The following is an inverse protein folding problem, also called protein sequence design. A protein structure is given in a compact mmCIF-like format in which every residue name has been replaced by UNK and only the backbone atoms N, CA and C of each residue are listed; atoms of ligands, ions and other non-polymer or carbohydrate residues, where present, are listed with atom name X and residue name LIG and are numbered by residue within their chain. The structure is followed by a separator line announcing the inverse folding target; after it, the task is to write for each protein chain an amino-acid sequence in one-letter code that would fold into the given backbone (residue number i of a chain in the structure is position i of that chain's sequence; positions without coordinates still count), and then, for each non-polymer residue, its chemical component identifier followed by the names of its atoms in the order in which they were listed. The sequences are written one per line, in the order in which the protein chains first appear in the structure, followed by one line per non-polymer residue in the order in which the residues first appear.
data_IF_579252185365
#
_entry.id   IF_579252185365
#
_cell.length_a   1.000
_cell.length_b   1.000
_cell.length_c   1.000
_cell.angle_alpha   90.00
_cell.angle_beta   90.00
_cell.angle_gamma   90.00
#
_symmetry.space_group_name_H-M   'P 1'
#
loop_
_entity.id
_entity.type
_entity.pdbx_description
1 polymer ?
#
# COMPACT_ATOMS: atom_id res chain seq x y z
N UNK A 1 -10.07 -5.91 6.57
CA UNK A 1 -9.72 -6.42 4.64
C UNK A 1 -9.91 -4.84 4.03
N UNK A 2 -8.92 -4.96 3.00
CA UNK A 2 -8.76 -3.57 2.47
C UNK A 2 -9.45 -3.63 0.70
N UNK A 3 -9.99 -3.20 0.51
CA UNK A 3 -10.75 -3.46 -1.21
C UNK A 3 -10.10 -1.93 -1.90
N UNK A 4 -9.25 -1.85 -3.01
CA UNK A 4 -8.53 -0.79 -3.49
C UNK A 4 -9.30 -0.53 -4.96
N UNK A 5 -9.58 0.52 -4.98
CA UNK A 5 -10.75 0.82 -6.21
C UNK A 5 -10.01 1.83 -6.95
N UNK A 6 -9.22 1.55 -8.15
CA UNK A 6 -8.30 2.11 -9.31
C UNK A 6 -9.09 2.94 -10.05
N UNK A 7 -9.78 4.10 -9.65
CA UNK A 7 -10.48 4.75 -9.98
C UNK A 7 -10.44 5.40 -11.13
N UNK A 8 -9.36 5.54 -11.42
CA UNK A 8 -8.48 6.06 -12.81
C UNK A 8 -7.38 5.88 -13.28
N UNK A 9 -6.72 5.86 -14.60
CA UNK A 9 -5.09 5.62 -14.61
C UNK A 9 -4.95 7.21 -15.25
N UNK A 10 -5.52 8.36 -15.61
CA UNK A 10 -5.57 9.41 -15.59
C UNK A 10 -4.17 10.58 -14.32
N UNK A 11 -3.08 10.98 -14.84
CA UNK A 11 -2.17 11.50 -13.81
C UNK A 11 -1.28 12.09 -14.69
N UNK A 12 -1.01 13.36 -13.78
CA UNK A 12 -0.01 14.49 -14.62
C UNK A 12 1.50 14.06 -13.99
N UNK A 13 1.80 13.08 -13.25
CA UNK A 13 2.77 12.57 -13.24
C UNK A 13 3.44 11.72 -13.61
N UNK A 14 4.76 11.63 -13.76
CA UNK A 14 5.54 10.58 -14.96
C UNK A 14 6.59 9.56 -13.63
N UNK A 15 6.28 9.52 -12.77
CA UNK A 15 6.71 8.57 -11.51
C UNK A 15 7.86 7.11 -12.20
N UNK A 16 8.62 7.17 -11.78
CA UNK A 16 9.63 5.98 -12.13
C UNK A 16 9.01 4.65 -11.92
N UNK A 17 8.37 4.45 -10.78
CA UNK A 17 7.73 3.01 -10.63
C UNK A 17 6.53 3.56 -10.56
N UNK A 18 5.92 3.79 -11.45
CA UNK A 18 4.48 3.95 -11.24
C UNK A 18 3.98 2.63 -11.58
N UNK A 19 3.34 1.78 -10.55
CA UNK A 19 2.32 0.37 -11.31
C UNK A 19 1.09 0.70 -12.19
N UNK A 20 0.88 2.08 -11.75
CA UNK A 20 -0.62 1.78 -12.77
C UNK A 20 -0.33 2.00 -14.49
N UNK A 21 1.13 2.69 -14.85
CA UNK A 21 1.27 3.49 -15.90
C UNK A 21 0.21 4.21 -16.06
N UNK A 22 0.26 4.96 -15.30
CA UNK A 22 -0.77 6.00 -15.21
C UNK A 22 -0.57 7.23 -16.88
N UNK A 23 -1.41 7.63 -17.27
CA UNK A 23 -1.49 8.56 -18.51
C UNK A 23 -1.80 10.07 -18.13
N UNK A 24 -1.80 10.66 -18.97
CA UNK A 24 -2.43 12.08 -18.91
C UNK A 24 -4.11 12.04 -18.83
N UNK A 25 -4.92 11.24 -19.63
CA UNK A 25 -5.84 11.11 -20.08
C UNK A 25 -6.29 9.75 -19.22
N UNK A 26 -7.74 10.14 -18.66
CA UNK A 26 -8.51 9.00 -18.88
C UNK A 26 -8.96 7.57 -19.39
N UNK A 27 -9.01 6.66 -19.25
CA UNK A 27 -9.29 5.66 -20.42
C UNK A 27 -11.03 5.61 -20.79
N UNK A 28 -11.32 5.71 -21.53
CA UNK A 28 -12.61 5.50 -22.40
C UNK A 28 -13.34 4.40 -21.87
N UNK A 29 -12.49 3.30 -21.11
CA UNK A 29 -13.31 1.84 -20.64
C UNK A 29 -13.42 2.02 -19.49
N UNK A 30 -13.10 3.11 -18.70
CA UNK A 30 -13.37 3.63 -17.40
C UNK A 30 -14.58 3.34 -16.76
N UNK A 31 -14.85 2.31 -15.17
CA UNK A 31 -16.57 2.63 -14.99
C UNK A 31 -16.80 3.69 -14.82
N UNK A 32 -18.34 4.00 -15.41
CA UNK A 32 -19.04 4.78 -15.21
C UNK A 32 -19.14 5.23 -13.56
N UNK A 33 -19.81 6.35 -13.45
CA UNK A 33 -20.35 6.83 -12.02
C UNK A 33 -21.74 5.68 -11.44
N UNK A 34 -22.40 5.36 -12.24
CA UNK A 34 -23.22 3.64 -11.77
C UNK A 34 -22.90 3.00 -11.68
N UNK A 35 -21.74 2.33 -12.66
CA UNK A 35 -20.75 1.19 -12.03
C UNK A 35 -20.15 0.86 -10.63
N UNK A 36 -19.78 2.25 -10.57
CA UNK A 36 -18.71 2.50 -9.58
C UNK A 36 -19.89 2.41 -8.11
N UNK A 37 -20.88 2.54 -8.48
CA UNK A 37 -21.56 2.71 -7.31
C UNK A 37 -22.18 1.46 -6.82
N UNK A 38 -22.32 1.05 -8.10
CA UNK A 38 -22.39 -0.50 -7.76
C UNK A 38 -21.37 -1.28 -7.31
N UNK A 39 -20.38 -1.14 -7.32
CA UNK A 39 -19.25 -1.60 -7.00
C UNK A 39 -19.14 -1.47 -5.87
N UNK A 40 -19.08 -0.01 -5.20
CA UNK A 40 -18.91 0.22 -3.97
C UNK A 40 -20.53 -0.19 -3.10
N UNK A 41 -21.59 -0.45 -3.56
CA UNK A 41 -22.65 -1.82 -2.89
C UNK A 41 -22.28 -3.03 -2.52
N UNK A 42 -21.58 -3.48 -3.43
CA UNK A 42 -20.63 -5.20 -3.18
C UNK A 42 -19.43 -4.85 -2.69
N UNK A 43 -18.77 -4.04 -2.56
CA UNK A 43 -17.98 -3.72 -1.45
C UNK A 43 -18.41 -3.87 0.14
N UNK A 44 -20.15 -3.26 0.30
CA UNK A 44 -20.23 -2.79 1.41
C UNK A 44 -21.30 -4.43 1.86
N UNK A 45 -21.58 -5.29 1.18
CA UNK A 45 -21.68 -6.62 1.19
C UNK A 45 -20.77 -7.65 2.10
N UNK A 46 -19.67 -7.48 1.66
CA UNK A 46 -18.43 -8.28 2.42
C UNK A 46 -19.03 -8.42 4.35
N UNK A 47 -18.91 -9.74 4.76
CA UNK A 47 -19.34 -9.74 6.23
C UNK A 47 -18.64 -9.15 7.02
N UNK A 48 -17.41 -8.89 7.02
CA UNK A 48 -16.48 -7.91 7.49
C UNK A 48 -16.45 -6.74 6.82
N UNK A 49 -17.41 -5.50 7.21
CA UNK A 49 -16.58 -3.83 6.07
C UNK A 49 -15.12 -3.82 5.64
N UNK A 50 -15.14 -3.81 4.69
CA UNK A 50 -13.67 -3.38 4.34
C UNK A 50 -13.33 -1.71 4.32
N UNK A 51 -12.11 -1.46 4.60
CA UNK A 51 -11.76 -0.30 4.40
C UNK A 51 -12.05 0.39 2.83
N UNK A 52 -12.68 1.12 1.99
CA UNK A 52 -12.37 0.98 0.76
C UNK A 52 -11.26 1.92 0.51
N UNK A 53 -10.19 1.83 -0.55
CA UNK A 53 -9.31 2.82 -0.74
C UNK A 53 -9.63 2.87 -2.48
N UNK A 54 -10.02 4.42 -2.06
CA UNK A 54 -9.88 5.17 -3.97
C UNK A 54 -8.43 5.88 -4.28
N UNK A 55 -8.21 5.19 -5.68
CA UNK A 55 -6.63 5.10 -5.52
C UNK A 55 -6.71 5.01 -7.34
N UNK A 56 -5.72 5.13 -7.89
CA UNK A 56 -5.20 5.48 -9.34
C UNK A 56 -4.73 5.60 -9.98
N UNK A 57 -4.44 6.70 -11.00
CA UNK A 57 -3.35 7.78 -11.65
C UNK A 57 -3.15 8.67 -10.06
N UNK A 58 -4.56 9.79 -10.66
CA UNK A 58 -4.69 10.70 -9.80
C UNK A 58 -6.38 10.73 -9.20
N UNK A 59 -6.77 10.43 -8.32
CA UNK A 59 -8.33 10.02 -7.96
C UNK A 59 -9.09 11.57 -8.30
N UNK A 60 -8.63 12.40 -7.91
CA UNK A 60 -8.92 13.93 -8.31
C UNK A 60 -9.24 14.33 -9.58
N UNK A 61 -8.73 13.44 -10.68
CA UNK A 61 -9.03 13.76 -12.17
C UNK A 61 -10.28 12.67 -12.70
N UNK A 62 -11.08 12.26 -11.69
CA UNK A 62 -11.94 11.94 -12.10
C UNK A 62 -13.39 13.27 -11.05
N UNK A 63 -14.46 13.38 -12.34
CA UNK A 63 -15.09 14.12 -11.97
C UNK A 63 -16.12 14.37 -10.61
N UNK A 64 -16.68 12.66 -10.77
CA UNK A 64 -17.92 12.75 -10.20
C UNK A 64 -17.01 11.83 -8.12
N UNK A 65 -15.38 11.85 -8.23
CA UNK A 65 -14.63 11.65 -7.08
C UNK A 65 -15.25 12.04 -5.68
N UNK A 66 -15.80 13.22 -5.32
CA UNK A 66 -16.21 13.84 -4.09
C UNK A 66 -17.66 12.95 -4.04
N UNK A 67 -18.85 12.54 -4.81
CA UNK A 67 -19.53 12.24 -4.82
C UNK A 67 -19.83 10.71 -4.58
N UNK A 68 -18.60 9.51 -5.11
CA UNK A 68 -18.37 8.56 -4.80
C UNK A 68 -17.53 8.43 -3.24
N UNK A 69 -16.73 9.09 -2.92
CA UNK A 69 -16.65 8.88 -1.14
C UNK A 69 -17.78 9.41 -0.53
N UNK A 70 -18.84 10.47 -0.73
CA UNK A 70 -20.18 10.86 0.26
C UNK A 70 -21.11 8.80 0.09
N UNK A 71 -21.31 8.85 -1.46
CA UNK A 71 -21.71 7.53 -1.68
C UNK A 71 -21.25 6.11 -0.56
N UNK A 72 -19.60 6.03 -0.81
CA UNK A 72 -19.77 4.88 0.28
C UNK A 72 -19.35 5.09 1.79
N UNK A 73 -19.45 6.27 2.33
CA UNK A 73 -20.06 6.72 3.12
C UNK A 73 -21.24 6.40 3.79
N UNK A 74 -22.08 6.76 3.12
CA UNK A 74 -23.78 6.26 2.98
C UNK A 74 -23.82 5.53 2.99
N UNK A 75 -23.08 3.75 2.55
CA UNK A 75 -23.25 2.58 2.65
C UNK A 75 -22.20 2.00 3.82
N UNK A 76 -21.66 2.98 5.23
CA UNK A 76 -21.33 2.92 6.33
C UNK A 76 -19.67 2.17 5.86
N UNK A 77 -19.14 2.61 4.75
CA UNK A 77 -17.65 2.18 4.48
C UNK A 77 -16.80 3.09 5.11
N UNK A 78 -15.63 2.78 5.70
CA UNK A 78 -14.35 3.33 6.09
C UNK A 78 -13.66 3.44 4.62
N UNK A 79 -13.44 5.02 4.41
CA UNK A 79 -12.67 5.32 3.15
C UNK A 79 -11.42 6.40 3.18
N UNK A 80 -10.61 5.78 2.39
CA UNK A 80 -9.40 6.41 2.22
C UNK A 80 -9.37 7.17 0.74
N UNK A 81 -8.30 7.80 0.00
CA UNK A 81 -8.47 8.26 -0.86
C UNK A 81 -6.65 8.45 -1.11
N UNK A 82 -6.14 8.61 -2.04
CA UNK A 82 -4.74 8.20 -2.54
C UNK A 82 -4.09 9.12 -3.63
N UNK A 83 -4.83 10.80 -3.22
CA UNK A 83 -4.32 11.71 -4.41
C UNK A 83 -3.00 11.59 -4.63
N UNK A 84 -2.39 12.27 -5.79
CA UNK A 84 -1.11 12.58 -6.37
C UNK A 84 -1.02 14.22 -6.32
N UNK A 85 0.44 14.42 -5.81
CA UNK A 85 0.37 15.78 -5.82
C UNK A 85 0.61 16.69 -6.69
N UNK A 86 -0.40 16.70 -7.60
CA UNK A 86 -0.80 17.58 -8.89
C UNK A 86 -1.48 19.24 -8.23
N UNK A 87 -1.41 19.94 -9.07
CA UNK A 87 -1.95 21.14 -9.27
C UNK A 87 -3.47 21.56 -8.75
N UNK A 88 -4.15 20.30 -8.95
CA UNK A 88 -5.82 19.63 -9.15
C UNK A 88 -5.80 19.59 -7.26
N UNK A 89 -4.90 19.07 -6.20
CA UNK A 89 -4.93 19.22 -4.91
C UNK A 89 -4.53 20.47 -4.08
N UNK A 90 -5.81 21.52 -4.33
CA UNK A 90 -6.03 22.16 -3.59
C UNK A 90 -6.54 22.18 -2.47
N UNK A 91 -6.38 23.67 -1.40
CA UNK A 91 -6.76 23.32 -0.41
C UNK A 91 -8.46 23.56 -0.29
N UNK A 92 -8.93 24.29 -1.30
CA UNK A 92 -10.42 23.89 -1.67
C UNK A 92 -10.24 22.18 -1.76
N UNK A 93 -10.11 21.92 -2.70
CA UNK A 93 -10.20 20.39 -2.81
C UNK A 93 -10.09 19.52 -1.42
N UNK A 94 -8.95 20.25 -0.82
CA UNK A 94 -9.25 18.92 0.42
C UNK A 94 -10.33 19.25 1.59
N UNK A 95 -11.06 20.48 1.64
CA UNK A 95 -12.17 21.10 2.06
C UNK A 95 -13.22 19.80 1.43
N UNK A 96 -13.27 19.67 -0.15
CA UNK A 96 -14.34 18.98 -0.41
C UNK A 96 -14.14 17.64 0.15
N UNK A 97 -12.52 16.97 0.21
CA UNK A 97 -12.83 15.56 0.68
C UNK A 97 -13.63 15.17 1.91
N UNK A 98 -13.06 16.53 2.88
CA UNK A 98 -13.35 16.31 4.35
C UNK A 98 -15.17 16.60 4.33
N UNK A 99 -15.56 17.33 3.61
CA UNK A 99 -16.77 17.57 3.62
C UNK A 99 -17.30 16.30 3.00
N UNK A 100 -17.13 15.65 2.06
CA UNK A 100 -17.52 13.92 1.63
C UNK A 100 -17.36 12.97 2.59
N UNK A 101 -16.90 13.29 3.65
CA UNK A 101 -16.37 12.35 4.60
C UNK A 101 -15.26 11.30 4.50
N UNK A 102 -14.02 11.79 3.93
CA UNK A 102 -13.12 10.75 3.84
C UNK A 102 -12.55 10.60 5.18
N UNK A 103 -12.02 9.45 5.62
CA UNK A 103 -11.26 9.12 6.89
C UNK A 103 -10.41 9.06 6.87
N UNK A 104 -9.30 9.13 5.57
CA UNK A 104 -8.27 8.87 5.91
C UNK A 104 -7.62 9.70 4.16
N UNK A 105 -6.38 10.22 4.42
CA UNK A 105 -5.33 10.87 2.94
C UNK A 105 -4.29 10.01 3.01
N UNK A 106 -4.00 9.30 1.91
CA UNK A 106 -2.72 8.91 1.86
C UNK A 106 -1.84 9.44 0.54
N UNK A 107 -0.83 10.10 0.98
CA UNK A 107 0.21 10.98 0.23
C UNK A 107 1.13 10.15 0.02
N UNK A 108 2.38 10.50 -0.79
CA UNK A 108 3.79 10.15 -1.35
C UNK A 108 4.48 10.87 -1.21
N UNK A 109 5.93 10.52 -0.52
CA UNK A 109 6.72 11.16 0.39
C UNK A 109 8.12 9.82 -0.60
N UNK A 110 8.91 10.30 -1.01
CA UNK A 110 9.96 9.09 -1.74
C UNK A 110 11.04 9.99 -1.20
N UNK A 111 11.52 10.66 -0.54
CA UNK A 111 12.80 11.31 -0.58
C UNK A 111 12.72 12.51 0.93
N UNK A 112 13.98 12.67 1.29
CA UNK A 112 13.86 13.67 2.76
C UNK A 112 14.12 14.78 2.04
N UNK A 113 14.31 15.31 0.49
CA UNK A 113 14.31 16.27 0.06
C UNK A 113 14.04 16.19 -1.12
N UNK A 114 14.12 17.42 -2.24
CA UNK A 114 13.27 18.10 -2.88
C UNK A 114 13.81 16.99 -4.48
N UNK A 115 15.48 17.09 -4.37
CA UNK A 115 15.92 16.36 -5.07
C UNK A 115 15.65 14.65 -5.27
N UNK A 116 15.80 13.94 -4.21
CA UNK A 116 15.98 12.69 -4.16
C UNK A 116 14.19 12.42 -4.69
N UNK A 117 13.10 13.67 -3.90
CA UNK A 117 12.14 12.99 -4.43
C UNK A 117 11.12 13.58 -5.82
N UNK A 118 11.52 14.52 -6.12
CA UNK A 118 11.22 15.28 -7.52
C UNK A 118 11.71 14.28 -8.37
N UNK A 119 12.58 13.60 -8.71
CA UNK A 119 13.68 12.68 -9.63
C UNK A 119 13.02 11.34 -9.80
N UNK A 120 11.98 10.56 -8.80
CA UNK A 120 11.69 9.62 -8.20
C UNK A 120 10.32 10.03 -8.83
N UNK A 121 9.56 11.08 -8.57
CA UNK A 121 8.00 11.60 -9.46
C UNK A 121 8.04 11.63 -10.71
N UNK A 122 8.68 12.45 -11.32
CA UNK A 122 9.35 13.01 -12.32
C UNK A 122 8.82 14.03 -12.60
N UNK A 123 8.26 15.01 -11.67
CA UNK A 123 8.25 16.52 -11.35
C UNK A 123 8.70 17.24 -10.50
N UNK A 124 9.25 18.45 -11.06
CA UNK A 124 10.21 19.25 -9.83
C UNK A 124 8.79 19.63 -9.25
N UNK A 125 8.92 20.40 -7.88
CA UNK A 125 7.77 20.72 -7.23
C UNK A 125 7.23 19.81 -6.50
N UNK A 126 7.07 18.61 -6.84
CA UNK A 126 6.21 17.74 -6.50
C UNK A 126 6.48 17.33 -4.88
N UNK A 127 7.48 17.78 -4.29
CA UNK A 127 7.82 17.70 -2.90
C UNK A 127 7.19 18.82 -2.04
N UNK A 128 7.80 19.66 -2.43
CA UNK A 128 7.05 20.83 -1.47
C UNK A 128 5.04 21.22 -1.68
N UNK A 129 4.79 20.25 -2.94
CA UNK A 129 3.39 20.43 -2.98
C UNK A 129 2.69 19.47 -2.04
N UNK A 130 3.70 18.09 -1.56
CA UNK A 130 2.94 16.81 -0.92
C UNK A 130 2.91 17.04 0.49
N UNK A 131 4.31 18.27 0.61
CA UNK A 131 4.56 18.95 2.23
C UNK A 131 3.22 19.91 2.44
N UNK A 132 3.06 20.51 1.15
CA UNK A 132 1.54 21.87 1.26
C UNK A 132 0.07 21.00 1.43
N UNK A 133 -0.16 19.30 0.81
CA UNK A 133 -1.14 18.61 1.31
C UNK A 133 -1.13 18.26 2.43
N UNK A 134 0.12 17.84 3.29
CA UNK A 134 -0.02 17.18 4.41
C UNK A 134 -0.48 17.95 5.53
N UNK A 135 0.25 19.72 5.26
CA UNK A 135 -0.06 20.42 6.16
C UNK A 135 -1.19 21.18 6.55
N UNK A 136 -2.29 21.16 4.86
CA UNK A 136 -3.63 21.51 4.75
C UNK A 136 -4.68 20.57 5.33
N UNK A 137 -4.30 19.24 4.84
CA UNK A 137 -5.13 17.79 4.73
C UNK A 137 -5.22 17.95 6.54
N UNK A 138 -3.97 18.00 7.23
CA UNK A 138 -3.77 18.30 8.96
C UNK A 138 -4.91 19.30 9.86
N UNK A 139 -4.80 20.28 9.28
CA UNK A 139 -4.88 21.55 9.49
C UNK A 139 -6.65 21.60 9.28
N UNK A 140 -7.51 20.62 8.21
CA UNK A 140 -8.63 20.61 8.28
C UNK A 140 -8.75 18.85 8.99
N UNK A 141 -8.47 18.47 10.02
CA UNK A 141 -8.54 17.15 10.95
C UNK A 141 -8.40 15.74 9.98
N UNK A 142 -7.99 15.83 9.21
CA UNK A 142 -7.55 14.65 7.96
C UNK A 142 -6.80 13.86 8.59
N UNK A 143 -6.69 12.70 8.81
CA UNK A 143 -5.69 11.59 9.00
C UNK A 143 -5.08 11.42 7.82
N UNK A 144 -3.73 11.84 7.93
CA UNK A 144 -2.62 11.45 6.75
C UNK A 144 -1.80 10.11 6.89
N UNK A 145 -1.74 9.68 6.36
CA UNK A 145 -0.86 7.99 5.89
C UNK A 145 0.43 8.87 4.77
N UNK A 146 1.80 8.41 5.11
CA UNK A 146 2.57 8.47 3.91
C UNK A 146 2.80 7.46 3.45
N UNK A 147 2.67 7.73 2.41
CA UNK A 147 3.54 6.26 1.43
C UNK A 147 4.84 6.78 1.18
N UNK A 148 6.13 5.74 1.21
CA UNK A 148 7.17 5.79 0.30
C UNK A 148 7.84 4.64 -0.10
N UNK A 149 8.14 4.27 -1.06
CA UNK A 149 8.46 3.51 -2.08
C UNK A 149 10.35 3.50 -2.09
N UNK A 150 10.51 2.78 -1.30
CA UNK A 150 12.14 2.84 -0.78
C UNK A 150 12.84 1.88 -1.66
N UNK A 151 13.93 2.66 -2.70
CA UNK A 151 14.96 1.78 -3.85
C UNK A 151 16.18 2.28 -3.22
N UNK A 152 17.04 2.03 -3.83
CA UNK A 152 18.48 2.47 -4.17
C UNK A 152 19.13 3.91 -3.50
N UNK A 153 17.92 4.60 -4.31
CA UNK A 153 18.90 6.13 -4.68
C UNK A 153 18.28 7.03 -3.08
N UNK A 154 16.95 6.50 -2.33
CA UNK A 154 16.26 6.88 -1.05
C UNK A 154 16.91 6.29 0.23
N UNK A 155 17.52 5.04 0.22
CA UNK A 155 17.94 4.01 0.82
C UNK A 155 18.46 4.58 2.34
N UNK A 156 19.43 5.78 2.22
CA UNK A 156 20.25 5.87 3.04
C UNK A 156 19.29 7.22 3.47
N UNK A 157 17.99 8.10 3.15
CA UNK A 157 17.57 8.60 3.59
C UNK A 157 16.06 7.98 4.81
N UNK A 158 16.01 6.82 5.38
CA UNK A 158 15.09 6.36 6.01
C UNK A 158 14.96 7.10 7.33
N UNK A 159 16.16 7.34 8.02
CA UNK A 159 16.18 8.43 8.99
C UNK A 159 15.54 9.95 9.34
N UNK A 160 16.05 10.54 7.63
CA UNK A 160 16.04 11.83 8.05
C UNK A 160 13.90 11.84 7.33
N UNK A 161 13.83 11.06 6.20
CA UNK A 161 12.46 11.18 6.33
C UNK A 161 11.64 10.41 7.67
N UNK A 162 12.09 9.31 8.62
CA UNK A 162 10.99 9.59 9.68
C UNK A 162 11.02 10.61 10.69
N UNK A 163 12.69 11.46 10.31
CA UNK A 163 12.44 12.95 11.32
C UNK A 163 10.83 14.24 10.93
N UNK A 164 11.35 14.18 9.23
CA UNK A 164 10.50 14.96 8.42
C UNK A 164 9.14 14.75 9.15
N UNK A 165 8.87 13.19 8.73
CA UNK A 165 7.21 12.74 8.91
C UNK A 165 6.98 12.98 10.07
N UNK A 166 7.79 12.95 11.03
CA UNK A 166 7.00 13.33 12.65
C UNK A 166 6.67 14.64 13.39
N UNK A 167 7.62 15.51 12.20
CA UNK A 167 7.21 17.06 12.13
C UNK A 167 5.63 17.46 11.45
N UNK A 168 5.92 16.62 10.35
CA UNK A 168 3.80 16.89 9.72
C UNK A 168 2.55 15.87 10.43
N UNK A 169 3.12 15.15 11.79
CA UNK A 169 1.55 14.86 12.57
C UNK A 169 0.99 13.72 11.98
N UNK A 170 2.00 13.02 11.03
CA UNK A 170 1.18 11.60 10.55
C UNK A 170 0.62 10.55 11.05
N UNK A 171 -0.03 10.10 11.08
CA UNK A 171 -0.58 8.59 11.86
C UNK A 171 0.04 7.33 11.14
N UNK A 172 0.71 7.02 9.79
CA UNK A 172 0.73 6.12 9.74
C UNK A 172 2.08 6.30 8.31
N UNK A 173 3.26 5.71 8.77
CA UNK A 173 3.97 5.68 7.52
C UNK A 173 3.79 4.32 6.93
N UNK A 174 4.04 4.11 5.52
CA UNK A 174 3.81 3.03 4.87
C UNK A 174 5.02 2.66 3.68
N UNK A 175 5.96 2.01 4.43
CA UNK A 175 7.16 1.68 3.18
C UNK A 175 7.15 0.85 2.52
N UNK A 176 7.28 1.22 0.88
CA UNK A 176 6.56 -0.15 0.21
C UNK A 176 8.14 -0.47 -0.25
N UNK A 177 8.13 -1.66 -0.43
CA UNK A 177 9.60 -2.43 -1.38
C UNK A 177 8.99 -2.87 -2.50
N UNK A 178 9.74 -2.38 -3.54
CA UNK A 178 9.30 -2.54 -5.01
C UNK A 178 9.09 -3.76 -5.14
N UNK A 179 8.13 -3.48 -6.61
CA UNK A 179 8.09 -5.12 -6.94
C UNK A 179 8.13 -4.88 -8.27
N UNK A 180 8.66 -4.95 -9.38
CA UNK A 180 8.85 -4.85 -10.95
C UNK A 180 7.45 -4.95 -11.84
N UNK A 181 7.13 -4.06 -11.55
CA UNK A 181 5.49 -4.06 -12.27
C UNK A 181 5.18 -2.58 -12.79
N UNK A 182 4.33 -2.58 -13.85
CA UNK A 182 4.09 -1.34 -14.86
C UNK A 182 5.63 -0.68 -15.15
N UNK A 183 5.75 0.36 -14.62
CA UNK A 183 7.31 1.68 -14.74
C UNK A 183 8.37 1.14 -13.84
N UNK A 184 7.81 0.39 -12.98
CA UNK A 184 9.25 -0.20 -11.97
C UNK A 184 9.85 -1.76 -12.73
N UNK A 185 11.48 -1.04 -12.35
CA UNK A 185 12.36 -1.75 -13.24
C UNK A 185 13.17 -2.70 -11.80
N UNK A 186 13.01 -3.99 -12.44
CA UNK A 186 14.24 -4.81 -11.82
C UNK A 186 15.37 -4.06 -10.88
N UNK A 187 16.47 -2.65 -11.30
CA UNK A 187 16.84 -2.01 -11.10
C UNK A 187 16.86 -1.46 -10.05
N UNK A 188 15.79 -1.04 -9.64
CA UNK A 188 14.91 -0.13 -8.65
C UNK A 188 15.08 -0.83 -7.44
N UNK A 189 14.91 -2.09 -7.19
CA UNK A 189 15.24 -3.40 -6.04
C UNK A 189 16.30 -3.01 -5.29
N UNK A 190 15.95 -3.01 -3.72
CA UNK A 190 17.08 -3.33 -2.97
C UNK A 190 17.49 -4.91 -3.19
N UNK A 191 18.80 -5.31 -3.01
CA UNK A 191 19.17 -6.45 -2.12
C UNK A 191 18.51 -7.01 -1.23
N UNK A 192 18.90 -8.45 -0.52
CA UNK A 192 17.61 -8.88 0.24
C UNK A 192 18.73 -8.74 1.54
N UNK A 193 20.36 -8.51 1.32
CA UNK A 193 20.99 -7.75 2.32
C UNK A 193 20.72 -6.38 2.79
N UNK A 194 20.13 -5.59 2.19
CA UNK A 194 19.33 -4.07 2.12
C UNK A 194 18.28 -4.25 2.60
N UNK A 195 17.28 -5.55 2.42
CA UNK A 195 15.98 -5.33 2.90
C UNK A 195 16.10 -5.42 4.66
N UNK A 196 16.89 -6.61 5.02
CA UNK A 196 17.05 -6.47 6.60
C UNK A 196 17.82 -5.47 6.73
N UNK A 197 18.89 -4.74 6.19
CA UNK A 197 19.29 -3.55 6.95
C UNK A 197 17.75 -2.93 7.12
N UNK A 198 17.42 -2.54 6.29
CA UNK A 198 15.96 -1.53 6.09
C UNK A 198 15.00 -1.89 7.42
N UNK A 199 14.65 -3.09 7.49
CA UNK A 199 14.16 -3.63 8.57
C UNK A 199 14.50 -3.31 9.92
N UNK A 200 16.03 -3.43 10.31
CA UNK A 200 16.57 -3.26 11.82
C UNK A 200 16.46 -1.33 11.71
N UNK A 201 16.64 -0.61 10.85
CA UNK A 201 16.54 1.07 10.72
C UNK A 201 14.63 1.61 11.28
N UNK A 202 13.77 0.80 10.13
CA UNK A 202 12.53 1.22 10.41
C UNK A 202 11.98 0.71 12.10
N UNK A 203 12.56 -0.66 12.14
CA UNK A 203 12.39 -0.75 13.56
C UNK A 203 12.59 -0.07 14.85
N UNK A 204 14.20 0.43 14.48
CA UNK A 204 14.31 1.48 15.39
C UNK A 204 13.34 2.66 15.67
N UNK A 205 13.02 2.94 14.00
CA UNK A 205 12.30 4.29 14.00
C UNK A 205 10.52 3.81 14.40
N UNK A 206 9.71 3.11 14.46
CA UNK A 206 8.80 2.61 14.64
C UNK A 206 8.79 2.45 16.34
N UNK A 207 9.91 2.10 17.13
CA UNK A 207 9.75 2.40 18.87
C UNK A 207 9.81 3.58 18.95
N UNK A 208 10.34 4.11 18.47
CA UNK A 208 10.63 5.81 18.93
C UNK A 208 9.49 7.05 18.32
N UNK A 209 8.88 7.29 17.26
CA UNK A 209 8.09 7.68 16.53
C UNK A 209 6.72 7.84 16.80
N UNK A 210 6.28 8.79 16.81
CA UNK A 210 4.86 9.23 17.24
C UNK A 210 4.31 8.29 16.46
N UNK A 211 3.82 8.06 15.87
CA UNK A 211 3.47 7.52 14.58
C UNK A 211 3.75 6.19 14.01
N UNK A 212 2.42 5.19 13.17
CA UNK A 212 3.05 3.93 12.90
C UNK A 212 3.66 3.62 11.63
N UNK A 213 4.82 2.46 12.05
CA UNK A 213 5.12 2.18 10.69
C UNK A 213 5.05 0.95 10.03
N UNK A 214 4.73 0.56 8.66
CA UNK A 214 4.51 -0.77 8.54
C UNK A 214 5.45 -0.94 7.05
N UNK A 215 5.08 -2.04 6.54
CA UNK A 215 5.85 -2.35 5.04
C UNK A 215 5.06 -2.97 4.52
N UNK A 216 4.75 -2.70 3.17
CA UNK A 216 3.79 -3.06 2.05
C UNK A 216 4.78 -3.47 1.12
N UNK A 217 4.50 -4.62 0.21
CA UNK A 217 5.48 -5.89 -0.24
C UNK A 217 6.65 -6.25 0.13
N UNK A 218 6.49 -6.27 1.73
CA UNK A 218 7.85 -6.81 2.47
C UNK A 218 7.08 -7.20 3.41
N UNK A 219 6.77 -8.55 3.77
CA UNK A 219 5.55 -9.23 4.88
C UNK A 219 6.72 -9.66 5.68
N UNK A 220 8.26 -10.06 4.73
CA UNK A 220 9.34 -10.75 5.95
C UNK A 220 10.03 -9.50 7.22
N UNK A 221 9.09 -8.29 6.98
CA UNK A 221 9.53 -7.34 7.90
C UNK A 221 8.56 -8.10 9.32
N UNK A 222 7.46 -8.53 9.30
CA UNK A 222 7.03 -9.23 10.53
C UNK A 222 7.86 -10.10 11.41
N UNK A 223 7.99 -11.36 10.34
CA UNK A 223 9.33 -12.24 10.54
C UNK A 223 10.68 -11.91 11.43
N UNK A 224 11.52 -10.20 10.92
CA UNK A 224 12.14 -9.65 11.43
C UNK A 224 11.90 -9.32 13.03
N UNK A 225 10.41 -8.39 12.97
CA UNK A 225 9.89 -8.12 14.30
C UNK A 225 9.48 -8.75 15.22
N UNK A 226 9.12 -10.82 14.60
CA UNK A 226 9.18 -11.12 16.00
C UNK A 226 10.49 -12.27 16.42
N UNK A 227 11.46 -11.94 15.51
CA UNK A 227 12.59 -12.34 15.80
C UNK A 227 13.52 -11.38 17.08
N UNK A 228 13.16 -9.91 17.01
CA UNK A 228 13.55 -8.90 17.76
C UNK A 228 13.12 -9.08 19.01
N UNK A 229 11.45 -9.21 18.95
CA UNK A 229 10.59 -9.44 20.20
C UNK A 229 11.61 -10.88 21.20
N UNK A 230 11.45 -11.81 20.74
CA UNK A 230 11.91 -13.28 21.10
C UNK A 230 13.36 -12.82 21.53
N UNK A 231 14.55 -11.89 20.94
CA UNK A 231 16.06 -11.51 21.37
C UNK A 231 15.56 -10.79 22.26
N UNK A 232 15.15 -9.34 22.43
CA UNK A 232 14.25 -8.30 23.65
C UNK A 232 13.96 -9.26 25.21
N UNK A 233 13.18 -10.02 24.57
CA UNK A 233 12.60 -11.26 25.98
C UNK A 233 13.96 -11.80 26.68
N UNK A 234 14.82 -12.51 25.92
CA UNK A 234 15.93 -13.67 26.67
C UNK A 234 16.47 -12.53 27.14
N UNK A 235 16.99 -10.91 26.51
CA UNK A 235 17.81 -10.23 27.21
C UNK A 235 17.06 -9.34 28.51
N UNK A 236 16.30 -9.19 28.46
CA UNK A 236 15.72 -8.79 29.70
C UNK A 236 15.11 -9.11 30.70
N UNK A 237 15.43 -10.80 31.23
CA UNK A 237 15.04 -11.21 31.82
C UNK A 237 13.58 -11.16 32.29
N UNK A 238 13.04 -11.62 33.62
CA UNK A 238 11.38 -11.94 34.19
C UNK A 238 10.98 -10.53 34.30
N UNK A 239 11.68 -9.44 34.24
CA UNK A 239 10.76 -8.67 34.46
C UNK A 239 11.27 -7.13 33.83
N UNK A 240 10.99 -7.45 32.43
CA UNK A 240 11.27 -6.05 31.28
C UNK A 240 10.01 -6.41 30.32
N UNK A 241 9.01 -5.44 30.35
CA UNK A 241 8.71 -5.00 29.00
C UNK A 241 9.46 -5.13 27.95
N UNK A 242 9.32 -5.66 27.21
CA UNK A 242 10.03 -5.46 25.75
C UNK A 242 9.49 -4.39 25.37
N UNK A 243 10.21 -2.87 24.65
CA UNK A 243 9.46 -1.97 23.51
C UNK A 243 8.66 -3.25 22.30
N UNK A 244 7.48 -2.61 21.54
CA UNK A 244 6.60 -3.01 21.02
C UNK A 244 6.33 -1.86 20.02
N UNK A 245 6.63 -1.99 18.24
CA UNK A 245 5.96 -1.36 16.84
C UNK A 245 5.05 -0.81 18.03
N UNK A 246 4.34 0.21 17.75
CA UNK A 246 3.00 1.01 17.57
C UNK A 246 1.85 0.40 16.37
N UNK A 247 2.39 -0.22 15.58
CA UNK A 247 1.38 -0.88 14.55
C UNK A 247 2.20 -1.64 13.89
N UNK A 248 1.63 -3.33 13.65
CA UNK A 248 2.24 -3.74 13.27
C UNK A 248 0.75 -4.34 12.34
N UNK A 249 0.74 -4.80 10.95
CA UNK A 249 -0.38 -5.40 9.87
C UNK A 249 0.17 -6.76 10.21
N UNK A 250 -0.71 -7.58 11.40
CA UNK A 250 -1.10 -8.74 11.23
C UNK A 250 -2.17 -9.25 9.64
N UNK A 251 -1.34 -10.53 9.36
CA UNK A 251 -2.27 -11.43 8.44
C UNK A 251 -2.78 -11.29 7.14
N UNK A 252 -2.40 -9.93 6.73
CA UNK A 252 -2.33 -8.94 5.52
C UNK A 252 -1.86 -9.45 4.61
N UNK A 253 -1.82 -9.82 3.40
CA UNK A 253 -1.09 -10.07 1.70
C UNK A 253 -1.68 -10.54 0.89
N UNK A 254 -1.45 -10.10 -0.42
CA UNK A 254 -1.70 -10.26 -1.29
C UNK A 254 -2.68 -11.46 -1.64
N UNK A 255 -3.92 -11.01 -2.30
CA UNK A 255 -5.19 -11.74 -2.14
C UNK A 255 -5.64 -12.42 -0.77
N UNK A 256 -4.77 -11.72 0.35
CA UNK A 256 -5.46 -12.29 1.90
C UNK A 256 -5.68 -11.13 2.50
N UNK A 257 -6.73 -10.75 2.75
CA UNK A 257 -7.21 -9.33 3.32
C UNK A 257 -6.83 -7.98 2.53
N UNK A 258 -6.57 -8.10 1.42
CA UNK A 258 -6.17 -7.14 0.34
C UNK A 258 -7.39 -7.81 -1.00
N UNK A 259 -7.72 -7.05 -1.51
CA UNK A 259 -8.31 -7.02 -3.15
C UNK A 259 -8.12 -5.91 -4.20
N UNK A 260 -8.00 -5.84 -5.15
CA UNK A 260 -7.80 -4.87 -6.46
C UNK A 260 -8.77 -4.81 -7.20
N UNK A 261 -9.30 -3.85 -7.59
CA UNK A 261 -10.49 -3.45 -8.73
C UNK A 261 -10.09 -2.48 -8.92
N UNK A 262 -9.92 -2.92 -10.73
CA UNK A 262 -8.91 -1.66 -12.05
C UNK A 262 -10.08 -0.89 -12.01
N UNK A 263 -9.64 0.22 -12.90
CA UNK A 263 -10.79 1.25 -13.44
C UNK A 263 -11.52 0.64 -14.33
N UNK A 264 -10.95 -0.18 -15.16
CA UNK A 264 -11.65 -1.23 -16.05
C UNK A 264 -12.75 -2.11 -15.64
N UNK A 265 -12.25 -2.53 -14.11
CA UNK A 265 -13.13 -3.60 -13.45
C UNK A 265 -12.73 -4.89 -13.34
N UNK A 266 -11.31 -4.85 -13.86
CA UNK A 266 -10.78 -6.21 -13.20
C UNK A 266 -10.01 -6.52 -12.29
N UNK A 267 -10.46 -7.61 -11.54
CA UNK A 267 -10.19 -7.89 -10.55
C UNK A 267 -9.17 -8.47 -10.00
N UNK A 268 -8.55 -8.34 -9.09
CA UNK A 268 -7.20 -8.59 -9.11
C UNK A 268 -6.74 -8.81 -7.34
N UNK A 269 -5.76 -10.18 -7.24
CA UNK A 269 -5.43 -10.47 -5.83
C UNK A 269 -4.55 -8.93 -4.82
N UNK A 270 -4.18 -7.99 -5.43
CA UNK A 270 -3.63 -6.49 -4.94
C UNK A 270 -3.24 -6.02 -6.37
N UNK A 271 -3.01 -4.53 -6.42
CA UNK A 271 -2.49 -3.79 -7.39
C UNK A 271 -1.46 -3.86 -8.03
N UNK A 272 -0.45 -4.74 -7.35
CA UNK A 272 1.19 -5.62 -7.46
C UNK A 272 1.02 -6.37 -8.24
N UNK A 273 -0.17 -7.55 -8.74
CA UNK A 273 -0.21 -8.82 -9.13
C UNK A 273 -1.18 -8.27 -9.86
N UNK A 274 -0.79 -8.45 -11.08
CA UNK A 274 -2.13 -8.17 -12.42
C UNK A 274 -2.89 -9.62 -12.92
N UNK A 275 -2.94 -10.41 -11.93
CA UNK A 275 -3.32 -11.48 -12.32
C UNK A 275 -4.85 -11.85 -12.22
N UNK A 276 -5.48 -12.23 -13.23
CA UNK A 276 -7.50 -11.83 -13.31
C UNK A 276 -7.45 -12.73 -12.78
N UNK A 277 -8.58 -12.47 -12.06
CA UNK A 277 -9.23 -13.74 -11.13
C UNK A 277 -10.79 -13.40 -11.36
N UNK A 278 -11.68 -12.04 -12.12
CA UNK A 278 -12.94 -11.77 -12.68
C UNK A 278 -12.92 -9.81 -13.32
N UNK A 279 -13.76 -10.45 -13.61
CA UNK A 279 -14.46 -8.87 -13.80
C UNK A 279 -15.36 -8.54 -13.73
N UNK A 280 -15.74 -7.11 -12.49
CA UNK A 280 -17.00 -6.44 -12.50
C UNK A 280 -17.46 -5.77 -13.86
N UNK A 281 -18.58 -6.02 -14.35
CA UNK A 281 -19.84 -5.90 -13.16
C UNK A 281 -19.83 -7.73 -13.52
N UNK A 282 -19.31 -8.22 -14.71
CA UNK A 282 -19.82 -9.66 -14.42
C UNK A 282 -20.13 -10.82 -13.79
N UNK A 283 -18.64 -10.30 -13.00
CA UNK A 283 -18.32 -11.11 -11.60
C UNK A 283 -18.85 -10.51 -10.43
N UNK A 284 -19.69 -10.92 -9.49
CA UNK A 284 -19.93 -10.67 -8.09
C UNK A 284 -18.32 -10.87 -7.22
N UNK A 285 -17.64 -9.12 -6.96
CA UNK A 285 -16.26 -9.32 -6.39
C UNK A 285 -16.90 -9.89 -5.06
N UNK A 286 -17.54 -10.08 -4.21
CA UNK A 286 -17.15 -11.19 -3.00
C UNK A 286 -17.23 -12.27 -3.21
N UNK A 287 -18.06 -12.85 -3.94
CA UNK A 287 -17.80 -14.50 -4.66
C UNK A 287 -16.69 -14.74 -5.50
N UNK A 288 -15.73 -13.54 -6.55
CA UNK A 288 -14.61 -14.09 -6.70
C UNK A 288 -13.53 -13.72 -5.57
N UNK A 289 -13.82 -13.14 -4.26
CA UNK A 289 -12.72 -13.01 -3.36
C UNK A 289 -12.98 -14.27 -2.45
N UNK A 290 -14.09 -14.59 -2.30
CA UNK A 290 -14.41 -16.00 -1.47
C UNK A 290 -13.76 -17.25 -2.22
N UNK A 291 -14.27 -17.88 -3.25
CA UNK A 291 -14.24 -18.99 -4.07
C UNK A 291 -13.46 -18.94 -5.22
N UNK A 292 -13.19 -17.81 -5.54
CA UNK A 292 -12.15 -18.00 -6.70
C UNK A 292 -10.17 -18.78 -6.29
N UNK A 293 -10.25 -19.89 -6.91
CA UNK A 293 -8.89 -20.57 -6.95
C UNK A 293 -8.17 -20.11 -6.40
N UNK A 294 -7.70 -19.33 -7.17
CA UNK A 294 -6.16 -18.02 -7.19
C UNK A 294 -6.54 -17.63 -5.47
N UNK A 295 -7.87 -17.00 -5.01
CA UNK A 295 -7.83 -16.19 -3.99
C UNK A 295 -7.63 -17.56 -2.86
N UNK A 296 -8.34 -18.36 -2.87
CA UNK A 296 -8.08 -19.37 -2.17
C UNK A 296 -6.91 -19.41 -2.22
N UNK A 297 -5.99 -20.00 -2.78
CA UNK A 297 -4.75 -20.97 -2.45
C UNK A 297 -4.10 -19.39 -2.28
N UNK A 298 -3.92 -18.24 -2.25
CA UNK A 298 -3.26 -17.25 -2.04
C UNK A 298 -3.46 -16.92 -0.33
N UNK A 299 -3.99 -17.43 0.27
CA UNK A 299 -4.85 -17.52 1.91
C UNK A 299 -4.20 -19.13 2.23
N UNK A 300 -3.66 -19.89 1.76
CA UNK A 300 -3.25 -21.50 2.38
C UNK A 300 -1.83 -21.34 2.08
N UNK A 301 -0.72 -20.74 3.33
CA UNK A 301 0.06 -20.63 2.54
C UNK A 301 0.85 -21.28 3.06
N UNK A 302 0.59 -23.12 3.42
CA UNK A 302 0.92 -24.39 3.41
C UNK A 302 1.13 -24.69 1.86
N UNK A 303 -0.28 -24.51 0.62
CA UNK A 303 0.18 -24.38 -0.23
C UNK A 303 1.21 -23.60 -0.86
N UNK A 304 2.12 -22.78 -0.42
CA UNK A 304 3.49 -22.27 -1.26
C UNK A 304 4.71 -23.06 -1.22
N UNK A 305 4.83 -22.56 -2.52
CA UNK A 305 6.27 -23.16 -2.98
C UNK A 305 7.79 -22.95 -2.31
N UNK A 306 8.78 -23.48 -2.37
CA UNK A 306 10.51 -23.57 -2.24
C UNK A 306 9.94 -23.09 -0.46
N UNK A 307 11.27 -22.31 -0.29
CA UNK A 307 11.36 -22.20 1.64
C UNK A 307 10.10 -21.40 1.93
N UNK A 308 9.29 -20.75 1.23
CA UNK A 308 8.09 -20.18 2.05
C UNK A 308 6.96 -21.03 2.34
N UNK A 309 6.96 -22.23 1.97
CA UNK A 309 5.82 -23.65 2.04
C UNK A 309 6.11 -23.88 3.53
N UNK A 310 7.76 -24.47 3.62
CA UNK A 310 8.00 -24.80 5.18
C UNK A 310 8.36 -23.45 6.14
N UNK A 311 9.02 -22.60 5.76
CA UNK A 311 8.74 -21.57 6.39
C UNK A 311 8.44 -21.69 8.12
N UNK A 312 8.92 -21.38 9.22
CA UNK A 312 7.73 -21.25 10.66
C UNK A 312 7.41 -20.19 10.68
N UNK A 313 7.68 -19.26 9.91
CA UNK A 313 7.01 -17.93 9.55
C UNK A 313 5.76 -17.60 8.77
N UNK A 314 5.47 -18.67 7.92
CA UNK A 314 4.85 -18.78 6.17
C UNK A 314 3.30 -18.30 7.00
N UNK A 315 2.92 -18.11 8.39
CA UNK A 315 0.95 -17.86 8.56
C UNK A 315 1.32 -16.41 8.70
N UNK A 316 2.73 -16.11 9.35
CA UNK A 316 3.03 -14.64 10.24
C UNK A 316 2.86 -13.97 8.47
N UNK A 317 4.25 -14.09 7.67
CA UNK A 317 4.90 -13.64 6.88
C UNK A 317 4.34 -13.85 5.26
N UNK A 318 4.46 -15.24 5.14
CA UNK A 318 4.25 -15.89 3.64
C UNK A 318 4.81 -15.00 2.32
N UNK A 319 5.69 -14.04 2.76
CA UNK A 319 6.55 -13.27 1.66
C UNK A 319 5.25 -12.59 0.79
N UNK A 320 5.74 -11.44 0.25
CA UNK A 320 5.59 -11.06 -1.28
C UNK A 320 5.03 -12.08 -2.33
N UNK A 321 3.42 -12.31 -2.30
CA UNK A 321 3.28 -12.93 -3.48
C UNK A 321 3.10 -12.34 -5.00
N UNK A 322 3.07 -10.59 -4.79
CA UNK A 322 2.97 -9.97 -6.28
C UNK A 322 4.90 -10.24 -6.37
N UNK A 323 5.48 -10.00 -5.43
CA UNK A 323 7.12 -9.80 -6.08
C UNK A 323 7.22 -11.61 -6.75
N UNK A 324 6.44 -12.14 -5.92
CA UNK A 324 7.13 -14.08 -5.90
C UNK A 324 6.26 -14.04 -8.06
N UNK A 325 5.01 -13.65 -7.84
CA UNK A 325 5.01 -13.69 -9.35
C UNK A 325 5.50 -12.83 -10.42
N UNK A 326 5.68 -11.69 -10.18
CA UNK A 326 6.46 -10.63 -11.37
C UNK A 326 8.13 -11.22 -11.47
N UNK A 327 8.39 -11.86 -10.39
CA UNK A 327 9.87 -12.17 -10.60
C UNK A 327 9.47 -13.84 -11.18
N UNK A 328 8.94 -14.99 -10.84
CA UNK A 328 9.50 -15.70 -11.67
C UNK A 328 7.89 -16.23 -12.10
N UNK A 329 7.04 -15.62 -12.22
CA UNK A 329 5.33 -15.96 -13.15
C UNK A 329 4.50 -16.93 -12.28
N UNK A 330 5.17 -17.24 -10.73
CA UNK A 330 4.26 -18.21 -10.00
C UNK A 330 4.02 -17.32 -8.50
N UNK A 331 2.81 -16.86 -8.50
CA UNK A 331 2.47 -16.22 -7.25
C UNK A 331 2.90 -17.43 -6.14
N UNK A 332 2.70 -18.64 -6.07
CA UNK A 332 3.24 -19.31 -5.00
C UNK A 332 4.75 -19.89 -4.65
N UNK A 333 5.61 -19.11 -5.84
CA UNK A 333 6.69 -19.27 -5.53
C UNK A 333 7.37 -18.50 -4.61
N UNK A 334 8.83 -19.29 -3.52
CA UNK A 334 9.18 -18.16 -2.58
C UNK A 334 9.57 -16.98 -3.02
N UNK A 335 9.22 -15.95 -1.79
CA UNK A 335 10.00 -14.42 -1.82
C UNK A 335 11.51 -14.58 -2.47
N UNK A 336 11.37 -13.97 -3.54
CA UNK A 336 13.28 -13.97 -4.00
C UNK A 336 13.93 -12.79 -2.95
N UNK A 337 13.53 -12.26 -2.42
CA UNK A 337 14.11 -10.82 -2.10
C UNK A 337 14.25 -11.22 -0.24
N UNK A 338 13.94 -12.38 0.13
CA UNK A 338 14.03 -12.86 1.13
C UNK A 338 15.45 -13.54 1.30
N UNK A 339 16.15 -13.37 2.68
CA UNK A 339 17.46 -14.03 2.40
C UNK A 339 17.34 -14.51 3.89
N UNK A 340 16.47 -14.86 4.69
CA UNK A 340 16.09 -15.47 5.63
C UNK A 340 16.21 -17.43 5.21
N UNK A 341 17.01 -18.46 6.11
CA UNK A 341 16.90 -19.58 6.01
C UNK A 341 16.34 -20.25 6.96
N UNK A 342 15.00 -20.94 6.37
CA UNK A 342 14.27 -21.12 7.67
C UNK A 342 14.69 -22.64 8.53
N UNK A 343 14.78 -23.11 9.38
CA UNK A 343 15.33 -23.91 10.25
C UNK A 343 14.86 -25.24 9.62
N UNK A 344 13.51 -25.73 9.11
CA UNK A 344 13.06 -27.05 8.42
C UNK A 344 12.28 -27.87 9.05
#
# INVERSE_FOLDING_TARGET
MIVFYEVTRACDLVCLHCRACAQSRPDPNELTSEQSRQLIDQVARFPVRPMLVLTGGDPLKRVDIYDLIAYSRGQGLETAITPSPTPLVTTEAITRLQKAGIDRMAVSIDGADAATHDRMRGVPGSFAQTQRIMEDARNLGIAVQVNTTLNPDNFDQIEAMAEMLARHQIVLWSVFFIVPVGRATAGLRLTGLQYEEAFGRLYVQSLCRPYGIKTTEAMHYRRFVAQKRVQARQSAGSHGAAASPRYLTMGINDGKGVMFVSHTGLIHPSGFMPLVCGMFPFNDIVDVYQHSPIFRRLRTPDSFEGKCGYCEYRNLCGGSRARAYNVTGNPYAAEPDCIYTPEG
#
